data_IF_518720413680
#
_entry.id   IF_518720413680
#
_cell.length_a   1.000
_cell.length_b   1.000
_cell.length_c   1.000
_cell.angle_alpha   90.00
_cell.angle_beta   90.00
_cell.angle_gamma   90.00
#
_symmetry.space_group_name_H-M   'P 1'
#
loop_
_entity.id
_entity.type
_entity.pdbx_description
1 polymer ?
#
# COMPACT_ATOMS: atom_id res chain seq x y z
N UNK A 1 27.44 24.20 21.27
CA UNK A 1 27.06 24.76 20.09
C UNK A 1 25.65 25.26 20.50
N UNK A 2 25.12 26.42 19.97
CA UNK A 2 24.38 27.59 20.77
C UNK A 2 22.93 27.80 20.48
N UNK A 3 22.39 27.54 21.56
CA UNK A 3 20.54 28.21 21.73
C UNK A 3 20.78 28.24 19.60
N UNK A 4 21.38 29.43 18.87
CA UNK A 4 21.39 29.81 17.67
C UNK A 4 21.41 29.43 16.35
N UNK A 5 22.27 28.23 16.32
CA UNK A 5 22.90 26.62 15.24
C UNK A 5 21.44 25.88 15.63
N UNK A 6 20.59 25.76 16.52
CA UNK A 6 19.42 24.96 16.34
C UNK A 6 18.26 25.51 16.08
N UNK A 7 17.93 27.16 16.24
CA UNK A 7 16.78 27.91 15.58
C UNK A 7 17.11 27.97 13.93
N UNK A 8 18.25 28.36 13.45
CA UNK A 8 18.50 28.60 12.08
C UNK A 8 18.95 26.92 11.19
N UNK A 9 18.76 26.12 12.30
CA UNK A 9 18.97 24.76 11.37
C UNK A 9 17.26 24.36 11.15
N UNK A 10 16.29 24.47 12.27
CA UNK A 10 14.73 24.82 12.23
C UNK A 10 14.00 25.28 10.90
N UNK A 11 14.30 26.60 11.10
CA UNK A 11 13.84 27.29 9.66
C UNK A 11 14.87 26.98 8.47
N UNK A 12 15.76 26.64 8.19
CA UNK A 12 16.40 26.01 7.05
C UNK A 12 15.72 24.34 6.76
N UNK A 13 15.17 23.44 7.84
CA UNK A 13 14.40 22.35 7.73
C UNK A 13 12.63 22.79 7.67
N UNK A 14 12.15 24.03 8.07
CA UNK A 14 10.88 24.58 7.70
C UNK A 14 11.18 24.67 6.26
N UNK A 15 11.96 25.86 5.71
CA UNK A 15 12.08 26.29 4.21
C UNK A 15 12.29 24.72 3.23
N UNK A 16 13.17 23.86 3.69
CA UNK A 16 13.14 22.86 3.21
C UNK A 16 12.28 22.07 2.78
N UNK A 17 11.29 21.65 4.07
CA UNK A 17 10.32 21.14 3.76
C UNK A 17 9.24 21.49 2.67
N UNK A 18 8.99 22.81 3.15
CA UNK A 18 8.07 24.23 2.58
C UNK A 18 8.71 23.62 0.73
N UNK A 19 9.51 23.91 0.48
CA UNK A 19 10.25 23.74 -0.84
C UNK A 19 9.91 21.99 -1.64
N UNK A 20 10.39 21.45 -0.56
CA UNK A 20 9.63 19.81 -0.95
C UNK A 20 8.09 19.75 -0.88
N UNK A 21 7.55 20.60 -0.10
CA UNK A 21 5.54 20.44 -0.60
C UNK A 21 5.32 20.48 -1.62
N UNK A 22 5.93 22.10 -1.92
CA UNK A 22 5.90 22.77 -3.38
C UNK A 22 5.77 22.06 -4.41
N UNK A 23 7.28 21.16 -4.71
CA UNK A 23 7.74 19.84 -5.05
C UNK A 23 6.81 18.92 -5.17
N UNK A 24 6.57 18.40 -4.03
CA UNK A 24 5.64 17.31 -3.89
C UNK A 24 4.24 17.60 -4.46
N UNK A 25 3.70 18.49 -4.58
CA UNK A 25 2.49 19.30 -4.69
C UNK A 25 2.33 19.50 -6.42
N UNK A 26 3.30 20.31 -6.73
CA UNK A 26 3.34 19.82 -8.33
C UNK A 26 3.74 19.10 -9.04
N UNK A 27 4.77 17.28 -8.69
CA UNK A 27 4.56 16.53 -8.83
C UNK A 27 3.54 15.70 -8.94
N UNK A 28 2.47 15.84 -7.84
CA UNK A 28 1.16 15.82 -7.61
C UNK A 28 0.04 15.83 -8.40
N UNK A 29 0.17 17.00 -8.64
CA UNK A 29 -0.98 17.66 -9.79
C UNK A 29 -0.20 17.09 -11.19
N UNK A 30 0.77 17.09 -11.45
CA UNK A 30 1.31 16.58 -12.71
C UNK A 30 0.80 14.92 -12.69
N UNK A 31 1.30 14.36 -11.60
CA UNK A 31 0.92 12.50 -11.47
C UNK A 31 -0.68 12.92 -11.69
N UNK A 32 -1.24 13.53 -10.70
CA UNK A 32 -2.85 13.11 -11.10
C UNK A 32 -3.68 13.98 -12.55
N UNK A 33 -2.85 15.04 -13.36
CA UNK A 33 -3.25 14.88 -14.43
C UNK A 33 -2.58 13.87 -15.46
N UNK A 34 -1.86 12.91 -14.84
CA UNK A 34 -1.09 12.19 -16.27
C UNK A 34 -1.71 10.74 -15.59
N UNK A 35 -2.35 10.42 -14.29
CA UNK A 35 -2.59 8.90 -14.09
C UNK A 35 -3.82 8.79 -14.92
N UNK A 36 -3.44 7.32 -15.46
CA UNK A 36 -4.58 6.85 -15.94
C UNK A 36 -5.19 5.76 -15.45
N UNK A 37 -5.15 5.42 -14.44
CA UNK A 37 -5.35 4.47 -13.84
C UNK A 37 -5.88 4.89 -12.48
N UNK A 38 -6.55 4.04 -11.40
CA UNK A 38 -7.14 4.63 -10.14
C UNK A 38 -6.43 4.21 -9.09
N UNK A 39 -5.35 3.38 -9.27
CA UNK A 39 -4.18 3.06 -8.78
C UNK A 39 -2.95 4.18 -8.81
N UNK A 40 -2.27 4.29 -9.72
CA UNK A 40 -1.90 5.74 -10.02
C UNK A 40 -2.32 6.87 -9.20
N UNK A 41 -3.44 7.08 -9.52
CA UNK A 41 -4.13 8.34 -8.25
C UNK A 41 -4.23 7.96 -6.99
N UNK A 42 -4.55 7.03 -6.32
CA UNK A 42 -4.54 6.36 -5.41
C UNK A 42 -2.92 6.66 -4.55
N UNK A 43 -2.01 5.98 -4.99
CA UNK A 43 -0.56 6.09 -4.73
C UNK A 43 -0.31 7.58 -4.82
N UNK A 44 -0.11 8.75 -6.20
CA UNK A 44 -0.25 10.18 -5.92
C UNK A 44 -0.97 10.38 -4.67
N UNK A 45 -2.49 10.71 -4.06
CA UNK A 45 -3.07 10.89 -3.19
C UNK A 45 -2.16 10.33 -1.96
N UNK A 46 -1.75 9.26 -1.52
CA UNK A 46 -1.23 9.08 -0.64
C UNK A 46 -0.10 9.79 -0.12
N UNK A 47 1.10 10.19 -1.60
CA UNK A 47 2.18 10.71 -1.60
C UNK A 47 2.09 12.02 -1.39
N UNK A 48 0.54 12.35 -1.72
CA UNK A 48 -0.03 14.09 -0.79
C UNK A 48 -0.34 14.30 0.51
N UNK A 49 -0.94 13.17 1.27
CA UNK A 49 -1.00 13.10 2.60
C UNK A 49 0.30 12.99 3.30
N UNK A 50 1.31 11.89 3.07
CA UNK A 50 2.21 12.16 3.63
C UNK A 50 2.95 13.54 3.22
N UNK A 51 2.82 14.09 2.29
CA UNK A 51 3.90 15.38 2.13
C UNK A 51 3.45 16.40 3.11
N UNK A 52 1.58 16.10 3.14
CA UNK A 52 1.74 17.60 4.06
C UNK A 52 1.56 17.51 5.23
N UNK A 53 1.66 15.84 5.75
CA UNK A 53 1.87 15.82 7.18
C UNK A 53 2.98 16.19 7.72
N UNK A 54 4.14 15.91 7.09
CA UNK A 54 5.36 16.16 7.39
C UNK A 54 6.20 17.83 7.52
N UNK A 55 5.18 17.78 6.66
CA UNK A 55 5.16 19.52 6.50
C UNK A 55 4.75 20.25 8.09
N UNK A 56 3.19 19.82 7.87
CA UNK A 56 2.65 20.23 9.19
C UNK A 56 3.41 20.00 9.99
N UNK A 57 4.01 18.78 10.70
CA UNK A 57 4.78 18.20 11.51
C UNK A 57 6.28 19.38 11.79
N UNK A 58 6.83 19.64 10.85
CA UNK A 58 7.94 20.54 10.98
C UNK A 58 7.74 21.96 11.05
N UNK A 59 6.57 22.65 10.88
CA UNK A 59 5.95 23.55 11.13
C UNK A 59 5.47 23.57 12.74
N UNK A 60 5.07 22.92 13.23
CA UNK A 60 4.41 22.30 14.40
C UNK A 60 5.60 22.59 14.93
N UNK A 61 6.95 21.82 14.94
CA UNK A 61 8.11 21.43 15.82
C UNK A 61 8.57 23.35 15.77
N UNK A 62 8.92 23.78 14.66
CA UNK A 62 9.58 25.26 14.80
C UNK A 62 8.48 26.40 15.63
N UNK A 63 7.14 26.06 15.80
CA UNK A 63 6.46 27.21 16.35
C UNK A 63 6.27 26.67 17.87
N UNK A 64 6.62 25.30 18.33
CA UNK A 64 7.43 24.98 20.01
C UNK A 64 8.79 24.93 20.03
N UNK A 65 9.70 25.16 19.40
CA UNK A 65 10.63 25.95 19.35
C UNK A 65 10.97 27.45 19.89
N UNK A 66 10.07 27.92 18.96
CA UNK A 66 10.14 29.49 19.01
C UNK A 66 9.22 30.12 20.15
N UNK A 67 8.32 29.21 20.80
CA UNK A 67 7.50 29.08 21.95
C UNK A 67 8.60 28.92 23.04
N UNK A 68 9.47 28.20 22.61
CA UNK A 68 10.59 27.71 24.07
C UNK A 68 11.28 29.12 24.27
N UNK A 69 12.18 29.52 22.82
CA UNK A 69 12.64 30.40 23.35
C UNK A 69 12.07 31.58 24.01
N UNK A 70 11.02 31.87 22.90
CA UNK A 70 10.21 33.38 24.00
C UNK A 70 9.64 32.63 25.28
N UNK A 71 9.65 32.08 25.73
CA UNK A 71 9.34 31.64 27.26
C UNK A 71 10.98 31.48 27.97
N UNK A 72 12.01 31.03 27.37
CA UNK A 72 13.17 31.26 27.96
C UNK A 72 13.66 32.67 28.41
N UNK A 73 13.28 33.37 27.18
CA UNK A 73 13.49 35.06 27.58
C UNK A 73 12.91 35.74 28.75
N UNK A 74 11.52 35.02 29.27
CA UNK A 74 11.00 35.70 29.75
C UNK A 74 9.68 36.31 29.10
N UNK A 75 9.43 36.26 27.75
CA UNK A 75 8.34 36.93 27.00
C UNK A 75 7.12 37.14 28.33
N UNK A 76 6.00 38.14 27.57
CA UNK A 76 5.64 38.92 28.50
C UNK A 76 3.85 37.58 28.45
N UNK A 77 3.42 37.18 29.20
CA UNK A 77 2.24 36.79 29.60
C UNK A 77 1.19 36.23 28.18
N UNK A 78 0.91 36.97 27.40
CA UNK A 78 0.01 37.21 26.37
C UNK A 78 0.58 37.12 25.17
N UNK A 79 1.69 37.01 25.21
CA UNK A 79 2.26 36.68 23.79
C UNK A 79 2.78 35.20 24.16
N UNK A 80 3.19 34.51 25.59
CA UNK A 80 3.41 32.66 25.26
C UNK A 80 2.11 32.30 25.20
N UNK A 81 0.72 32.84 25.70
CA UNK A 81 -0.26 32.57 25.69
C UNK A 81 -0.59 32.23 23.57
N UNK A 82 -0.61 33.42 23.16
CA UNK A 82 -0.94 33.16 22.39
C UNK A 82 0.40 32.74 20.79
N UNK A 83 1.66 32.43 21.44
CA UNK A 83 2.92 31.25 21.04
C UNK A 83 2.14 29.64 21.21
N UNK A 84 1.69 29.34 22.38
CA UNK A 84 1.56 28.08 22.69
C UNK A 84 -0.50 27.97 21.96
N UNK A 85 -1.25 28.37 21.85
CA UNK A 85 -1.85 28.35 20.74
C UNK A 85 -1.46 28.20 19.73
N UNK A 86 -0.79 28.87 18.58
CA UNK A 86 -0.48 28.62 17.85
C UNK A 86 0.03 27.23 17.57
N UNK A 87 1.26 26.99 18.43
CA UNK A 87 1.34 25.78 18.85
C UNK A 87 0.33 24.65 19.02
N UNK A 88 0.04 24.51 19.49
CA UNK A 88 -1.70 23.78 19.64
C UNK A 88 -2.37 23.61 18.78
N UNK A 89 -2.58 24.77 17.73
CA UNK A 89 -3.48 24.73 16.52
C UNK A 89 -3.29 23.41 15.34
N UNK A 90 -1.59 23.56 15.40
CA UNK A 90 -0.79 23.10 14.50
C UNK A 90 -0.44 21.51 14.92
N UNK A 91 -0.22 21.51 16.06
CA UNK A 91 -0.19 20.22 16.36
C UNK A 91 -1.71 19.42 16.21
N UNK A 92 -2.98 20.15 16.54
CA UNK A 92 -4.29 19.45 15.52
C UNK A 92 -4.08 19.24 14.27
N UNK A 93 -3.84 20.39 13.78
CA UNK A 93 -3.63 19.82 12.36
C UNK A 93 -2.41 18.85 12.07
N UNK A 94 -1.41 18.55 12.45
CA UNK A 94 -0.57 17.20 12.41
C UNK A 94 -1.67 16.19 12.76
N UNK A 95 -2.28 16.33 13.48
CA UNK A 95 -3.07 14.94 14.08
C UNK A 95 -4.33 14.60 13.19
N UNK A 96 -4.79 15.28 12.07
CA UNK A 96 -5.90 15.07 11.20
C UNK A 96 -5.22 14.94 10.31
N UNK A 97 -4.01 15.21 9.66
CA UNK A 97 -3.14 14.93 9.07
C UNK A 97 -2.76 13.54 8.25
N UNK A 98 -2.32 12.83 10.29
CA UNK A 98 -2.19 11.88 10.65
C UNK A 98 -3.11 10.83 10.33
N UNK A 99 -4.47 11.07 10.98
CA UNK A 99 -5.36 10.23 10.41
C UNK A 99 -5.74 10.37 8.94
N UNK A 100 -5.45 11.30 7.70
CA UNK A 100 -5.88 11.15 7.08
C UNK A 100 -5.00 10.49 6.02
N UNK A 101 -3.50 10.61 6.06
CA UNK A 101 -2.44 9.39 5.82
C UNK A 101 -2.87 8.24 5.97
N UNK A 102 -3.32 7.88 7.47
CA UNK A 102 -3.81 6.45 7.58
C UNK A 102 -4.69 5.81 6.83
N UNK A 103 -6.04 6.55 6.49
CA UNK A 103 -6.78 6.41 5.77
C UNK A 103 -6.53 5.78 4.29
N UNK A 104 -5.51 6.79 4.28
CA UNK A 104 -5.29 7.24 2.89
C UNK A 104 -4.09 5.18 2.23
N UNK A 105 -3.41 4.93 3.51
CA UNK A 105 -2.66 3.34 3.52
C UNK A 105 -3.67 2.89 3.71
N UNK A 106 -4.60 2.55 3.90
CA UNK A 106 -5.71 1.58 4.49
C UNK A 106 -6.26 1.40 3.15
N UNK A 107 -7.00 2.40 2.29
CA UNK A 107 -7.14 2.40 0.67
C UNK A 107 -6.73 1.52 0.23
N UNK A 108 -5.38 1.89 -0.03
CA UNK A 108 -3.86 1.48 -0.78
C UNK A 108 -3.70 -0.04 -0.75
N UNK A 109 -3.90 -0.23 0.70
CA UNK A 109 -3.28 -1.57 1.19
C UNK A 109 -4.69 -2.60 0.87
N UNK A 110 -6.31 -1.96 1.30
CA UNK A 110 -7.28 -2.82 0.55
C UNK A 110 -7.51 -3.39 -1.06
N UNK A 111 -7.13 -2.04 -2.04
CA UNK A 111 -6.72 -2.37 -3.37
C UNK A 111 -5.71 -3.67 -3.17
N UNK A 112 -4.36 -3.66 -2.80
CA UNK A 112 -3.45 -4.87 -3.23
C UNK A 112 -4.07 -5.73 -2.64
N UNK A 113 -4.64 -6.31 -1.39
CA UNK A 113 -5.00 -7.33 -1.06
C UNK A 113 -5.82 -7.60 -1.82
N UNK A 114 -6.93 -6.88 -2.83
CA UNK A 114 -8.25 -7.46 -3.46
C UNK A 114 -7.33 -7.76 -4.74
N UNK A 115 -6.64 -7.25 -5.27
CA UNK A 115 -5.63 -7.67 -6.65
C UNK A 115 -4.77 -8.79 -6.17
N UNK A 116 -4.37 -9.37 -4.99
CA UNK A 116 -3.80 -10.39 -5.03
C UNK A 116 -4.66 -11.43 -4.44
N UNK A 117 -5.78 -11.27 -3.77
CA UNK A 117 -7.22 -12.39 -3.76
C UNK A 117 -7.88 -12.54 -5.50
N UNK A 118 -8.24 -11.94 -6.22
CA UNK A 118 -8.15 -12.38 -7.35
C UNK A 118 -7.70 -13.19 -8.34
N UNK A 119 -6.44 -12.68 -8.22
CA UNK A 119 -5.04 -13.51 -8.62
C UNK A 119 -4.71 -14.57 -8.04
N UNK A 120 -5.34 -14.99 -6.96
CA UNK A 120 -5.03 -16.54 -6.29
C UNK A 120 -6.51 -17.08 -6.74
N UNK A 121 -7.77 -16.30 -7.01
CA UNK A 121 -8.92 -17.34 -7.12
C UNK A 121 -8.47 -17.81 -8.91
N UNK A 122 -7.87 -16.96 -9.16
CA UNK A 122 -7.60 -16.82 -10.51
C UNK A 122 -7.30 -18.56 -10.81
N UNK A 123 -5.73 -18.23 -10.24
CA UNK A 123 -5.08 -19.43 -10.24
C UNK A 123 -5.71 -20.39 -9.89
N UNK A 124 -6.43 -20.23 -8.28
CA UNK A 124 -7.22 -21.56 -7.88
C UNK A 124 -8.23 -22.10 -9.04
N UNK A 125 -8.69 -21.46 -9.80
CA UNK A 125 -9.61 -22.12 -10.76
C UNK A 125 -9.36 -22.46 -12.31
N UNK A 126 -7.94 -21.86 -12.00
CA UNK A 126 -6.86 -22.46 -13.46
C UNK A 126 -6.65 -23.88 -12.88
N UNK A 127 -6.17 -24.18 -11.63
CA UNK A 127 -4.96 -25.18 -10.74
C UNK A 127 -6.92 -25.98 -10.83
N UNK A 128 -7.82 -25.79 -10.65
CA UNK A 128 -8.96 -26.56 -10.16
C UNK A 128 -9.34 -27.31 -12.05
N UNK A 129 -8.84 -26.21 -12.71
CA UNK A 129 -9.42 -26.82 -14.30
C UNK A 129 -8.32 -28.28 -14.25
N UNK A 130 -6.86 -27.82 -14.35
CA UNK A 130 -6.18 -28.51 -14.93
C UNK A 130 -6.16 -29.62 -14.22
N UNK A 131 -6.69 -30.08 -12.59
CA UNK A 131 -6.85 -31.26 -12.01
C UNK A 131 -8.01 -31.98 -12.91
N UNK A 132 -9.13 -31.44 -13.33
CA UNK A 132 -10.80 -31.34 -13.60
C UNK A 132 -10.04 -32.94 -14.84
N UNK A 133 -8.95 -31.94 -15.94
CA UNK A 133 -8.31 -33.02 -17.27
C UNK A 133 -7.36 -33.77 -17.12
N UNK A 134 -6.39 -34.14 -15.85
CA UNK A 134 -6.24 -34.72 -15.29
C UNK A 134 -6.64 -36.20 -15.11
N UNK A 135 -7.95 -35.69 -14.58
CA UNK A 135 -8.66 -36.98 -13.45
C UNK A 135 -9.40 -37.39 -15.05
N UNK A 136 -10.23 -36.42 -15.78
CA UNK A 136 -10.35 -37.35 -17.25
C UNK A 136 -9.80 -38.00 -17.85
N UNK A 137 -8.31 -37.66 -17.70
CA UNK A 137 -7.01 -38.68 -18.54
C UNK A 137 -6.91 -39.73 -17.57
N UNK A 138 -7.06 -40.12 -16.69
CA UNK A 138 -6.97 -41.04 -15.89
C UNK A 138 -7.93 -42.15 -15.99
N UNK A 139 -9.40 -41.35 -15.91
CA UNK A 139 -10.53 -41.96 -16.56
C UNK A 139 -10.46 -43.06 -17.53
N UNK A 140 -10.21 -42.49 -18.33
CA UNK A 140 -9.59 -42.65 -19.66
C UNK A 140 -8.70 -43.94 -20.27
N UNK A 141 -7.74 -43.70 -19.19
CA UNK A 141 -7.08 -44.56 -19.40
C UNK A 141 -7.22 -46.10 -18.45
N UNK A 142 -8.27 -45.58 -17.52
CA UNK A 142 -8.70 -47.22 -16.67
C UNK A 142 -9.64 -47.74 -17.64
N UNK A 143 -10.01 -47.07 -18.36
CA UNK A 143 -11.28 -47.37 -19.26
C UNK A 143 -10.68 -48.43 -20.20
N UNK A 144 -9.21 -47.98 -21.07
CA UNK A 144 -8.67 -48.51 -22.02
C UNK A 144 -8.00 -49.45 -21.44
N UNK A 145 -7.44 -49.93 -19.91
CA UNK A 145 -6.46 -51.03 -19.05
C UNK A 145 -7.98 -51.94 -19.20
N UNK A 146 -9.27 -51.59 -19.08
CA UNK A 146 -9.81 -52.75 -19.04
C UNK A 146 -10.39 -53.30 -19.90
N UNK A 147 -10.83 -52.44 -20.93
CA UNK A 147 -11.15 -52.95 -22.45
C UNK A 147 -9.58 -53.25 -23.08
N UNK A 148 -8.19 -53.60 -22.77
CA UNK A 148 -7.18 -54.42 -22.82
C UNK A 148 -7.29 -55.93 -22.15
N UNK A 149 -7.46 -55.81 -20.55
CA UNK A 149 -7.97 -56.97 -20.51
C UNK A 149 -9.33 -57.68 -20.66
N UNK A 150 -10.13 -57.39 -21.08
CA UNK A 150 -11.23 -58.11 -21.41
C UNK A 150 -10.79 -58.93 -23.36
N UNK A 151 -10.24 -57.66 -23.66
CA UNK A 151 -9.50 -58.40 -25.25
C UNK A 151 -8.61 -59.43 -25.31
N UNK A 152 -7.80 -59.65 -23.79
CA UNK A 152 -6.56 -60.54 -23.84
C UNK A 152 -7.49 -61.93 -23.39
N UNK A 153 -8.73 -61.38 -22.44
CA UNK A 153 -9.28 -62.61 -21.99
C UNK A 153 -9.96 -64.08 -23.12
N UNK A 154 -9.99 -62.59 -24.16
CA UNK A 154 -11.46 -62.91 -25.50
C UNK A 154 -10.68 -64.06 -26.24
N UNK A 155 -9.12 -63.17 -26.71
CA UNK A 155 -7.82 -63.82 -27.47
C UNK A 155 -7.73 -65.08 -26.74
N UNK A 156 -7.28 -65.13 -25.22
CA UNK A 156 -6.89 -66.46 -24.90
C UNK A 156 -8.05 -67.29 -25.21
N UNK A 157 -9.69 -67.12 -24.59
CA UNK A 157 -10.68 -68.23 -24.89
C UNK A 157 -10.82 -68.58 -26.44
N UNK A 158 -10.19 -67.83 -27.37
CA UNK A 158 -10.30 -68.52 -28.74
C UNK A 158 -9.01 -69.50 -28.87
N UNK A 159 -8.22 -69.19 -28.45
CA UNK A 159 -7.15 -69.61 -28.45
C UNK A 159 -6.65 -71.24 -27.76
N UNK A 160 -7.79 -70.81 -26.76
CA UNK A 160 -7.72 -72.28 -26.04
C UNK A 160 -8.80 -73.23 -26.48
N UNK A 161 -10.10 -72.88 -27.04
CA UNK A 161 -11.41 -73.42 -27.90
C UNK A 161 -10.97 -74.03 -29.02
N UNK A 162 -9.46 -74.23 -29.91
CA UNK A 162 -9.16 -75.23 -31.27
C UNK A 162 -8.56 -76.06 -30.95
N UNK A 163 -8.23 -76.61 -29.52
CA UNK A 163 -7.76 -77.62 -29.70
C UNK A 163 -8.92 -78.92 -29.38
N UNK A 164 -9.80 -79.14 -30.10
CA UNK A 164 -10.39 -80.11 -30.00
C UNK A 164 -10.83 -80.48 -31.46
#
# INVERSE_FOLDING_TARGET
MTEIESADAIDEMVRAAQERSNVAYRELKELRDRAHTDEEEEAAELKAAESGYYLALAQAHSLGHSWMADFSRGAQKETLERSHLAVTIKQWQVDMLRVEVQTQRAKVAERAARAVTESNLKAANESARAARWTAYATIVLAVATVVLIVATLIAAKIASGGGG
#
